data_IF_636225274891
#
_entry.id   IF_636225274891
#
_cell.length_a   1.000
_cell.length_b   1.000
_cell.length_c   1.000
_cell.angle_alpha   90.00
_cell.angle_beta   90.00
_cell.angle_gamma   90.00
#
_symmetry.space_group_name_H-M   'P 1'
#
loop_
_entity.id
_entity.type
_entity.pdbx_description
1 polymer ?
#
# COMPACT_ATOMS: atom_id res chain seq x y z
N UNK A 1 -27.06 23.89 3.11
CA UNK A 1 -26.23 24.08 2.75
C UNK A 1 -25.68 25.86 2.85
N UNK A 2 -26.68 26.31 1.41
CA UNK A 2 -26.68 27.23 1.53
C UNK A 2 -26.66 28.77 2.18
N UNK A 3 -27.30 28.92 3.39
CA UNK A 3 -27.42 29.84 4.27
C UNK A 3 -26.15 29.88 5.50
N UNK A 4 -25.62 28.93 5.75
CA UNK A 4 -24.66 28.66 6.43
C UNK A 4 -23.19 29.04 5.81
N UNK A 5 -22.84 28.85 4.45
CA UNK A 5 -22.17 29.43 3.94
C UNK A 5 -21.62 30.62 3.38
N UNK A 6 -23.16 31.74 3.16
CA UNK A 6 -23.79 33.24 3.44
C UNK A 6 -23.20 33.59 4.71
N UNK A 7 -23.84 32.83 5.81
CA UNK A 7 -23.51 33.89 6.50
C UNK A 7 -22.00 33.53 7.32
N UNK A 8 -21.46 32.71 6.71
CA UNK A 8 -19.98 32.43 6.94
C UNK A 8 -19.07 33.42 5.97
N UNK A 9 -19.66 33.37 5.09
CA UNK A 9 -18.53 34.25 3.68
C UNK A 9 -19.22 35.59 4.56
N UNK A 10 -19.92 36.08 4.76
CA UNK A 10 -20.31 37.86 5.36
C UNK A 10 -19.58 38.03 7.13
N UNK A 11 -19.48 36.98 7.19
CA UNK A 11 -18.54 36.96 8.39
C UNK A 11 -17.21 37.74 8.71
N UNK A 12 -16.87 37.91 7.65
CA UNK A 12 -15.18 38.67 7.31
C UNK A 12 -15.43 39.40 6.07
N UNK A 13 -15.11 41.44 5.91
CA UNK A 13 -15.13 41.62 4.99
C UNK A 13 -13.84 41.49 4.01
N UNK A 14 -13.07 40.52 4.17
CA UNK A 14 -12.30 40.05 3.22
C UNK A 14 -12.18 38.45 3.12
N UNK A 15 -12.22 37.54 2.24
CA UNK A 15 -11.94 36.22 2.16
C UNK A 15 -10.27 36.10 2.35
N UNK A 16 -9.86 35.02 3.33
CA UNK A 16 -8.41 34.31 3.42
C UNK A 16 -7.91 33.70 3.12
N UNK A 17 -7.86 33.52 1.16
CA UNK A 17 -7.39 31.91 0.39
C UNK A 17 -6.55 31.34 1.69
N UNK A 18 -5.70 31.79 2.87
CA UNK A 18 -4.63 30.97 2.96
C UNK A 18 -4.71 30.78 4.43
N UNK A 19 -6.53 30.99 4.57
CA UNK A 19 -7.22 30.14 5.89
C UNK A 19 -8.33 28.98 5.23
N UNK A 20 -8.33 28.33 6.30
CA UNK A 20 -9.31 26.82 5.79
C UNK A 20 -10.52 28.06 6.48
N UNK A 21 -11.71 28.12 5.58
CA UNK A 21 -12.83 29.08 6.40
C UNK A 21 -13.30 28.04 6.75
N UNK A 22 -14.29 28.03 7.99
CA UNK A 22 -15.54 27.49 8.44
C UNK A 22 -15.02 25.46 9.07
N UNK A 23 -14.25 25.16 8.37
CA UNK A 23 -13.84 23.62 9.15
C UNK A 23 -14.16 23.19 10.61
N UNK A 24 -13.70 23.84 11.44
CA UNK A 24 -14.32 23.29 13.11
C UNK A 24 -15.73 23.52 13.23
N UNK A 25 -16.00 24.89 12.92
CA UNK A 25 -17.77 24.82 12.96
C UNK A 25 -18.60 24.29 12.03
N UNK A 26 -18.03 23.82 10.81
CA UNK A 26 -18.93 22.77 10.42
C UNK A 26 -18.83 21.34 10.48
N UNK A 27 -17.43 20.92 10.75
CA UNK A 27 -17.31 19.69 11.47
C UNK A 27 -17.65 19.63 13.15
N UNK A 28 -18.19 20.04 13.56
CA UNK A 28 -18.51 19.85 15.22
C UNK A 28 -19.95 20.42 15.37
N UNK A 29 -20.54 20.76 14.41
CA UNK A 29 -21.67 21.16 13.91
C UNK A 29 -22.99 20.31 14.77
N UNK A 30 -24.09 21.02 15.30
CA UNK A 30 -25.08 20.44 16.17
C UNK A 30 -26.45 20.45 15.33
N UNK A 31 -26.36 20.96 14.33
CA UNK A 31 -27.69 21.49 13.77
C UNK A 31 -28.50 20.12 13.48
N UNK A 32 -29.58 20.26 13.38
CA UNK A 32 -30.71 18.75 12.49
C UNK A 32 -30.09 17.90 11.13
N UNK A 33 -29.16 18.80 10.47
CA UNK A 33 -28.38 18.19 9.06
C UNK A 33 -26.46 18.14 8.95
N UNK A 34 -26.33 17.97 11.18
CA UNK A 34 -24.78 18.02 10.93
C UNK A 34 -24.38 16.78 10.48
N UNK A 35 -24.81 15.96 9.78
CA UNK A 35 -23.98 14.71 9.04
C UNK A 35 -24.25 14.91 7.53
N UNK A 36 -25.10 16.00 7.31
CA UNK A 36 -25.06 15.97 5.53
C UNK A 36 -24.21 17.11 5.61
N UNK A 37 -23.51 17.93 6.36
CA UNK A 37 -22.66 18.94 6.70
C UNK A 37 -21.48 18.66 6.43
N UNK A 38 -20.88 17.26 7.23
CA UNK A 38 -19.98 17.12 7.43
C UNK A 38 -19.78 16.11 6.54
N UNK A 39 -20.53 15.17 5.58
CA UNK A 39 -20.23 14.35 4.60
C UNK A 39 -19.43 15.73 3.37
N UNK A 40 -20.65 16.53 2.77
CA UNK A 40 -20.11 17.62 2.14
C UNK A 40 -18.99 18.04 2.22
N UNK A 41 -18.54 18.60 3.77
CA UNK A 41 -17.26 19.18 4.05
C UNK A 41 -16.46 17.87 3.59
N UNK A 42 -16.38 16.62 4.67
CA UNK A 42 -15.11 15.73 3.80
C UNK A 42 -14.86 15.43 2.58
N UNK A 43 -15.96 15.54 1.81
CA UNK A 43 -15.91 15.29 0.41
C UNK A 43 -15.42 16.37 -0.32
N UNK A 44 -15.78 17.79 0.11
CA UNK A 44 -14.83 19.21 -0.53
C UNK A 44 -13.01 19.04 0.25
N UNK A 45 -13.31 18.42 1.29
CA UNK A 45 -11.80 18.19 1.14
C UNK A 45 -11.06 17.20 0.99
N UNK A 46 -11.59 16.18 0.64
CA UNK A 46 -11.26 15.25 -0.49
C UNK A 46 -10.97 15.70 -1.69
N UNK A 47 -11.64 16.48 -2.69
CA UNK A 47 -11.81 16.74 -3.95
C UNK A 47 -10.38 18.31 -3.94
N UNK A 48 -10.27 18.90 -2.59
CA UNK A 48 -9.73 20.13 -2.96
C UNK A 48 -8.27 19.83 -2.28
N UNK A 49 -7.91 18.23 -1.67
CA UNK A 49 -6.69 18.08 -1.71
C UNK A 49 -5.75 17.85 -3.10
N UNK A 50 -4.69 18.99 -3.61
CA UNK A 50 -3.78 18.19 -4.71
C UNK A 50 -2.37 18.45 -4.41
N UNK A 51 -1.74 19.65 -3.88
CA UNK A 51 -0.59 20.06 -3.94
C UNK A 51 -0.18 19.92 -1.89
N UNK A 52 0.90 20.44 -2.05
CA UNK A 52 1.67 20.05 -0.45
C UNK A 52 1.68 21.51 -0.13
N UNK A 53 0.94 22.80 -0.86
CA UNK A 53 0.35 23.63 -0.04
C UNK A 53 -1.07 23.55 1.16
N UNK A 54 -1.82 22.81 0.53
CA UNK A 54 -3.05 22.55 0.55
C UNK A 54 -2.92 21.68 1.99
N UNK A 55 -2.07 20.33 1.86
CA UNK A 55 -1.51 19.86 2.48
C UNK A 55 -1.41 20.18 4.39
N UNK A 56 -0.04 21.02 4.10
CA UNK A 56 0.28 22.27 4.75
C UNK A 56 -0.95 23.39 6.32
N UNK A 57 -1.85 23.38 5.12
CA UNK A 57 -3.34 24.03 5.32
C UNK A 57 -4.35 22.92 6.24
N UNK A 58 -4.60 21.97 5.58
CA UNK A 58 -5.27 20.88 6.45
C UNK A 58 -4.21 20.76 7.88
N UNK A 59 -3.10 20.55 7.97
CA UNK A 59 -2.24 20.38 9.04
C UNK A 59 -2.20 20.89 9.85
N UNK A 60 -2.25 22.95 9.51
CA UNK A 60 -2.06 23.47 10.68
C UNK A 60 -4.07 23.67 11.04
N UNK A 61 -5.04 22.90 10.63
CA UNK A 61 -6.30 22.85 11.19
C UNK A 61 -6.78 21.69 12.17
N UNK A 62 -5.78 20.57 11.90
CA UNK A 62 -5.78 19.34 12.61
C UNK A 62 -7.17 18.56 11.58
N UNK A 63 -7.03 18.30 10.74
CA UNK A 63 -7.76 18.09 9.66
C UNK A 63 -7.88 16.76 9.88
N UNK A 64 -6.34 16.01 9.99
CA UNK A 64 -6.28 14.76 9.83
C UNK A 64 -6.62 13.97 10.89
N UNK A 65 -5.68 14.81 12.00
CA UNK A 65 -6.42 13.95 13.39
C UNK A 65 -7.77 13.88 13.65
N UNK A 66 -8.33 15.16 13.38
CA UNK A 66 -10.02 15.21 13.42
C UNK A 66 -11.01 14.05 12.69
N UNK A 67 -10.46 13.74 11.54
CA UNK A 67 -10.46 12.68 10.23
C UNK A 67 -10.74 11.68 10.91
N UNK A 68 -9.60 11.07 11.30
CA UNK A 68 -9.18 9.89 11.64
C UNK A 68 -10.06 9.29 12.64
N UNK A 69 -10.05 10.23 13.57
CA UNK A 69 -10.67 10.20 14.91
C UNK A 69 -12.24 9.76 14.89
N UNK A 70 -13.25 10.70 13.94
CA UNK A 70 -14.15 10.64 13.54
C UNK A 70 -14.18 9.43 13.06
N UNK A 71 -13.60 9.11 12.25
CA UNK A 71 -13.55 7.17 11.58
C UNK A 71 -14.10 6.28 12.04
N UNK A 72 -12.98 6.50 13.60
CA UNK A 72 -13.44 5.22 14.36
C UNK A 72 -14.41 5.42 15.73
N UNK A 73 -14.62 6.64 15.41
CA UNK A 73 -15.99 7.01 16.26
C UNK A 73 -17.11 6.13 15.55
N UNK A 74 -18.18 5.87 16.58
CA UNK A 74 -19.41 5.26 16.41
C UNK A 74 -20.64 5.98 15.79
N UNK A 75 -20.26 7.67 15.84
CA UNK A 75 -20.90 8.37 15.40
C UNK A 75 -21.04 8.11 13.46
N UNK A 76 -19.78 7.93 13.14
CA UNK A 76 -19.55 7.32 11.90
C UNK A 76 -20.19 6.29 11.27
N UNK A 77 -21.34 6.71 9.94
CA UNK A 77 -21.95 5.78 9.34
C UNK A 77 -20.73 5.23 8.17
N UNK A 78 -21.36 4.36 7.04
CA UNK A 78 -20.30 3.90 6.71
C UNK A 78 -19.42 4.51 5.27
N UNK A 79 -20.57 5.39 5.18
CA UNK A 79 -20.69 6.43 3.83
C UNK A 79 -19.38 7.52 4.20
N UNK A 80 -19.26 7.83 5.29
CA UNK A 80 -18.66 9.22 6.08
C UNK A 80 -17.51 8.71 6.14
N UNK A 81 -17.35 6.87 6.43
CA UNK A 81 -16.26 6.69 6.46
C UNK A 81 -15.12 6.36 4.98
N UNK A 82 -15.87 6.07 3.99
CA UNK A 82 -15.68 5.72 2.80
C UNK A 82 -15.04 7.36 2.28
N UNK A 83 -15.86 8.43 2.72
CA UNK A 83 -15.15 10.13 2.26
C UNK A 83 -13.95 10.01 3.12
N UNK A 84 -13.71 10.07 4.31
CA UNK A 84 -12.89 10.09 5.20
C UNK A 84 -11.68 9.24 4.68
N UNK A 85 -11.48 8.04 4.27
CA UNK A 85 -10.86 7.19 3.79
C UNK A 85 -10.70 7.82 2.18
N UNK A 86 -11.29 8.45 1.56
CA UNK A 86 -11.12 9.21 0.34
C UNK A 86 -10.13 10.19 0.63
N UNK A 87 -10.13 11.47 1.80
CA UNK A 87 -9.68 12.09 2.01
C UNK A 87 -7.94 11.75 2.18
N UNK A 88 -7.89 11.00 3.32
CA UNK A 88 -6.18 9.75 3.30
C UNK A 88 -6.06 9.42 2.04
N UNK A 89 -6.16 8.89 1.32
CA UNK A 89 -6.22 8.46 0.19
C UNK A 89 -5.75 9.96 -0.86
N UNK A 90 -6.40 10.70 -1.43
CA UNK A 90 -5.42 11.56 -2.02
C UNK A 90 -4.45 12.43 -1.13
N UNK A 91 -4.38 12.19 -0.03
CA UNK A 91 -3.26 12.80 0.91
C UNK A 91 -1.86 11.80 0.31
N UNK A 92 -2.47 10.50 0.60
CA UNK A 92 -1.49 9.15 0.17
C UNK A 92 -0.56 9.80 -1.37
N UNK A 93 -1.10 10.47 -2.43
CA UNK A 93 -0.37 10.94 -3.24
C UNK A 93 0.60 11.47 -3.21
N UNK A 94 0.49 12.44 -2.53
CA UNK A 94 1.65 13.79 -2.13
C UNK A 94 2.88 13.16 -0.94
N UNK A 95 3.79 13.57 -1.89
CA UNK A 95 5.09 12.44 -0.66
C UNK A 95 5.22 13.01 0.89
N UNK A 96 5.28 14.44 0.87
CA UNK A 96 5.61 15.11 2.56
C UNK A 96 3.87 14.81 3.12
N UNK A 97 2.50 14.50 2.71
CA UNK A 97 1.91 14.33 3.35
C UNK A 97 2.07 12.82 3.49
N UNK A 98 2.42 12.26 2.88
CA UNK A 98 2.41 10.30 3.46
C UNK A 98 3.71 10.30 4.21
N UNK A 99 4.58 10.87 4.24
CA UNK A 99 5.42 11.03 5.34
C UNK A 99 5.48 11.43 6.46
N UNK A 100 4.23 12.51 6.92
CA UNK A 100 3.60 12.96 8.15
C UNK A 100 2.57 12.44 8.39
N UNK A 101 1.66 11.33 7.09
CA UNK A 101 0.91 10.74 7.73
C UNK A 101 1.40 10.18 8.66
N UNK A 102 2.34 8.87 8.14
CA UNK A 102 3.48 7.98 8.64
C UNK A 102 3.94 8.30 10.08
N UNK A 103 4.69 9.27 10.24
CA UNK A 103 5.60 10.27 11.03
C UNK A 103 4.35 10.48 12.60
N UNK A 104 3.53 11.32 12.14
CA UNK A 104 2.94 11.87 13.77
C UNK A 104 1.73 11.45 13.37
N UNK A 105 0.67 11.18 12.80
CA UNK A 105 -0.73 10.15 12.71
C UNK A 105 -0.93 8.73 12.54
N UNK A 106 0.20 8.27 13.01
CA UNK A 106 0.35 6.97 12.90
C UNK A 106 -0.46 5.76 12.06
N UNK A 107 -0.30 6.17 10.61
CA UNK A 107 -1.49 5.73 10.00
C UNK A 107 -1.05 3.68 9.27
N UNK A 108 -0.27 4.04 9.59
CA UNK A 108 0.10 2.54 9.62
C UNK A 108 -0.72 1.45 10.59
N UNK A 109 -0.46 1.71 11.94
CA UNK A 109 -0.68 1.13 13.17
C UNK A 109 -2.56 1.25 12.99
N UNK A 110 -3.04 2.27 12.36
CA UNK A 110 -4.67 2.46 12.19
C UNK A 110 -5.23 1.81 11.41
N UNK A 111 -3.85 1.90 10.01
CA UNK A 111 -4.31 0.75 8.44
C UNK A 111 -4.55 -0.59 9.58
N UNK A 112 -4.06 -1.11 10.15
CA UNK A 112 -3.38 -2.01 10.58
C UNK A 112 -4.69 -2.71 11.58
N UNK A 113 -4.96 -1.72 12.28
CA UNK A 113 -6.21 -1.97 13.50
C UNK A 113 -7.51 -2.35 12.22
N UNK A 114 -7.61 -1.29 11.45
CA UNK A 114 -8.95 -1.62 10.41
C UNK A 114 -8.59 -2.80 9.20
N UNK A 115 -7.60 -3.61 9.65
CA UNK A 115 -7.70 -4.36 8.58
C UNK A 115 -8.77 -5.71 9.05
N UNK A 116 -9.16 -5.52 10.68
CA UNK A 116 -10.47 -6.91 11.06
C UNK A 116 -11.30 -6.13 10.40
N UNK A 117 -11.65 -5.48 10.13
CA UNK A 117 -12.78 -4.55 9.44
C UNK A 117 -13.45 -5.87 8.12
N UNK A 118 -14.74 -6.46 8.62
CA UNK A 118 -15.28 -7.44 7.58
C UNK A 118 -15.44 -6.51 6.45
N UNK A 119 -15.00 -6.64 5.61
CA UNK A 119 -15.36 -6.31 3.80
C UNK A 119 -15.14 -5.05 3.94
N UNK A 120 -14.03 -4.30 4.41
CA UNK A 120 -13.26 -3.26 4.21
C UNK A 120 -11.95 -3.54 3.84
N UNK A 121 -11.10 -4.14 4.72
CA UNK A 121 -9.69 -4.72 4.46
C UNK A 121 -8.87 -4.22 3.34
N UNK A 122 -10.32 -4.31 2.03
CA UNK A 122 -9.24 -3.77 0.34
C UNK A 122 -9.37 -2.72 0.49
N UNK A 123 -9.89 -1.46 1.32
CA UNK A 123 -9.84 -0.02 0.89
C UNK A 123 -8.38 0.17 2.13
N UNK A 124 -7.87 -0.14 2.83
CA UNK A 124 -6.90 0.35 4.07
C UNK A 124 -5.48 -0.55 3.10
N UNK A 125 -5.65 -1.49 2.43
CA UNK A 125 -4.42 -2.45 1.69
C UNK A 125 -4.26 -1.45 0.51
N UNK A 126 -5.44 -0.97 -0.22
CA UNK A 126 -4.96 -0.13 -1.32
C UNK A 126 -4.72 1.32 -1.01
N UNK A 127 -4.58 2.25 0.51
CA UNK A 127 -3.67 3.03 0.80
C UNK A 127 -2.25 2.91 1.27
N UNK A 128 -2.73 1.37 1.80
CA UNK A 128 -0.77 1.16 2.14
C UNK A 128 0.00 0.67 0.71
N UNK A 129 -0.48 0.32 -0.28
CA UNK A 129 -0.48 0.29 -1.84
C UNK A 129 0.23 1.99 -2.11
N UNK A 130 -0.65 2.79 -1.76
CA UNK A 130 -0.29 4.28 -2.38
C UNK A 130 0.77 4.90 -1.91
N UNK A 131 0.88 4.41 -0.75
CA UNK A 131 1.87 5.04 0.03
C UNK A 131 3.18 4.54 -0.29
N UNK A 132 3.30 2.88 -0.52
CA UNK A 132 4.81 2.89 -0.97
C UNK A 132 5.29 3.08 -2.38
N UNK A 133 3.79 3.38 -3.54
CA UNK A 133 4.19 3.60 -4.66
C UNK A 133 4.46 4.54 -4.58
N UNK A 134 4.33 6.10 -3.77
CA UNK A 134 4.79 7.09 -3.95
C UNK A 134 6.04 7.34 -3.30
N UNK A 135 6.63 6.79 -2.23
CA UNK A 135 7.76 6.37 -1.76
C UNK A 135 9.15 5.95 -3.10
N UNK A 136 8.46 4.71 -3.50
CA UNK A 136 8.98 3.97 -4.72
C UNK A 136 9.21 4.62 -5.64
N UNK A 137 8.34 6.11 -6.45
CA UNK A 137 8.63 6.65 -7.30
C UNK A 137 9.27 7.77 -7.64
N UNK A 138 9.53 8.60 -6.24
CA UNK A 138 10.36 9.49 -5.50
C UNK A 138 11.77 9.27 -4.93
N UNK A 139 12.32 8.19 -5.01
CA UNK A 139 13.39 7.19 -4.85
C UNK A 139 13.73 7.05 -3.46
N UNK A 140 12.12 8.05 -2.55
CA UNK A 140 12.38 7.74 -1.18
C UNK A 140 12.30 7.07 0.11
N UNK A 141 11.94 6.00 -1.13
CA UNK A 141 12.60 4.49 0.08
C UNK A 141 13.51 4.29 0.75
N UNK A 142 14.82 5.10 1.17
CA UNK A 142 16.14 5.29 1.83
C UNK A 142 15.89 6.16 2.66
N UNK A 143 14.76 7.31 2.62
CA UNK A 143 14.51 8.52 3.43
C UNK A 143 13.54 8.01 4.31
N UNK A 144 12.46 6.81 4.33
CA UNK A 144 11.16 6.89 4.15
C UNK A 144 11.80 6.65 6.03
N UNK A 145 10.76 6.87 6.92
CA UNK A 145 11.02 6.55 8.27
C UNK A 145 10.88 4.85 8.87
N UNK A 146 12.24 5.27 9.29
CA UNK A 146 12.39 2.96 9.55
C UNK A 146 11.20 2.22 9.69
N UNK A 147 10.51 2.59 10.85
CA UNK A 147 8.99 2.40 11.47
C UNK A 147 8.20 1.89 10.04
N UNK A 148 7.94 2.70 9.18
CA UNK A 148 6.89 1.93 8.27
C UNK A 148 7.69 1.06 7.68
N UNK A 149 8.93 0.77 7.35
CA UNK A 149 9.05 -0.35 6.86
C UNK A 149 8.82 -1.64 7.45
N UNK A 150 8.85 -1.81 8.84
CA UNK A 150 8.83 -2.85 9.72
C UNK A 150 7.15 -3.17 10.08
N UNK A 151 6.35 -1.86 10.27
CA UNK A 151 5.06 -1.46 9.92
C UNK A 151 4.21 -2.20 8.29
N UNK A 152 4.56 -1.69 7.67
CA UNK A 152 4.26 -2.16 6.37
C UNK A 152 4.19 -3.36 6.04
N UNK A 153 5.85 -4.34 6.69
CA UNK A 153 5.54 -5.38 6.25
C UNK A 153 4.84 -6.18 7.20
N UNK A 154 4.56 -5.75 8.49
CA UNK A 154 3.43 -6.57 9.69
C UNK A 154 2.46 -6.57 8.58
N UNK A 155 1.69 -5.22 8.33
CA UNK A 155 0.26 -5.33 7.23
C UNK A 155 0.27 -6.08 6.32
N UNK A 156 1.22 -6.25 5.65
CA UNK A 156 1.62 -6.78 4.42
C UNK A 156 1.23 -8.55 4.67
N UNK A 157 1.80 -8.96 6.02
CA UNK A 157 1.40 -10.20 6.03
C UNK A 157 0.55 -10.33 6.92
N UNK A 158 -0.01 -9.59 7.66
CA UNK A 158 -1.86 -9.66 8.02
C UNK A 158 -2.16 -9.43 7.06
N UNK A 159 -2.42 -8.51 5.91
CA UNK A 159 -3.02 -8.92 4.56
C UNK A 159 -3.31 -10.61 3.85
N UNK A 160 -1.63 -11.21 3.41
CA UNK A 160 -1.59 -12.01 3.40
C UNK A 160 -2.02 -13.39 3.69
N UNK A 161 -2.71 -13.28 4.71
CA UNK A 161 -3.41 -14.24 5.71
C UNK A 161 -4.81 -14.18 5.05
N UNK A 162 -5.33 -13.17 4.97
CA UNK A 162 -6.79 -12.59 4.29
C UNK A 162 -6.84 -12.51 2.70
N UNK A 163 -5.74 -12.87 2.05
CA UNK A 163 -5.50 -12.86 0.89
C UNK A 163 -6.70 -13.87 0.01
N UNK A 164 -6.84 -15.13 0.66
CA UNK A 164 -8.15 -15.69 -0.11
C UNK A 164 -9.56 -14.83 -0.33
N UNK A 165 -9.63 -13.74 0.59
CA UNK A 165 -11.14 -13.14 0.14
C UNK A 165 -11.00 -12.03 -0.35
N UNK A 166 -9.60 -11.78 -0.83
CA UNK A 166 -9.35 -10.40 -1.72
C UNK A 166 -9.83 -10.51 -2.71
N UNK A 167 -9.88 -9.31 -3.37
CA UNK A 167 -9.94 -9.36 -5.21
C UNK A 167 -8.58 -9.35 -5.58
N UNK A 168 -8.63 -9.70 -6.75
CA UNK A 168 -7.48 -9.92 -7.81
C UNK A 168 -6.07 -8.66 -7.55
N UNK A 169 -6.91 -7.23 -7.81
CA UNK A 169 -6.04 -6.50 -7.92
C UNK A 169 -5.44 -6.17 -6.17
N UNK A 170 -6.08 -5.98 -5.40
CA UNK A 170 -5.67 -5.87 -3.88
C UNK A 170 -4.76 -7.27 -3.74
N UNK A 171 -4.83 -8.39 -3.79
CA UNK A 171 -3.70 -9.26 -4.07
C UNK A 171 -2.39 -8.89 -4.80
N UNK A 172 -2.66 -8.23 -5.94
CA UNK A 172 -1.13 -7.61 -6.33
C UNK A 172 -0.90 -6.74 -5.95
N UNK A 173 -1.64 -5.41 -5.09
CA UNK A 173 -1.35 -4.84 -4.48
C UNK A 173 -0.04 -4.96 -3.20
N UNK A 174 -0.70 -6.01 -2.29
CA UNK A 174 0.34 -6.52 -1.40
C UNK A 174 1.23 -7.28 -1.95
N UNK A 175 1.32 -7.92 -3.29
CA UNK A 175 2.51 -8.35 -3.83
C UNK A 175 3.87 -7.52 -4.05
N UNK A 176 3.34 -5.93 -4.56
CA UNK A 176 3.81 -4.86 -5.29
C UNK A 176 4.45 -4.33 -3.86
N UNK A 177 3.91 -4.91 -2.96
CA UNK A 177 4.26 -3.79 -1.50
C UNK A 177 5.23 -4.75 -1.11
N UNK A 178 5.06 -5.87 -0.71
CA UNK A 178 6.28 -6.96 -0.40
C UNK A 178 7.02 -7.04 -1.10
N UNK A 179 7.15 -7.15 -2.89
CA UNK A 179 8.73 -6.82 -3.69
C UNK A 179 9.40 -5.61 -3.32
N UNK A 180 8.61 -4.52 -2.67
CA UNK A 180 9.69 -3.64 -2.94
C UNK A 180 10.04 -3.18 -1.54
N UNK A 181 9.63 -3.90 -0.49
CA UNK A 181 9.92 -3.72 1.00
C UNK A 181 11.58 -4.51 0.89
N UNK A 182 11.37 -5.90 0.35
CA UNK A 182 12.27 -6.88 0.22
C UNK A 182 13.57 -6.15 -0.51
N UNK A 183 13.16 -5.76 -1.96
CA UNK A 183 14.38 -5.33 -2.69
C UNK A 183 15.29 -4.18 -1.50
N UNK A 184 14.52 -3.71 -0.67
CA UNK A 184 15.37 -2.70 0.31
C UNK A 184 16.73 -3.34 0.97
N UNK A 185 17.91 -3.63 0.41
CA UNK A 185 19.06 -4.89 0.91
C UNK A 185 19.34 -4.48 2.17
N UNK A 186 19.29 -2.90 2.60
CA UNK A 186 19.74 -2.66 3.63
C UNK A 186 18.88 -3.23 5.41
N UNK A 187 17.74 -3.39 5.06
CA UNK A 187 16.71 -3.89 6.50
C UNK A 187 15.79 -4.92 6.18
N UNK A 188 15.89 -5.80 5.09
CA UNK A 188 15.36 -6.69 4.36
C UNK A 188 16.17 -8.20 6.28
N UNK A 189 17.41 -7.95 6.07
CA UNK A 189 18.23 -8.84 7.25
C UNK A 189 17.30 -8.96 8.43
N UNK A 190 17.06 -7.57 9.00
CA UNK A 190 16.29 -7.85 10.23
C UNK A 190 14.96 -8.89 9.98
N UNK A 191 14.63 -8.36 9.19
CA UNK A 191 13.09 -8.39 9.22
C UNK A 191 12.56 -10.07 8.32
N UNK A 192 13.96 -10.66 7.85
CA UNK A 192 13.74 -11.79 7.48
C UNK A 192 13.05 -12.98 8.65
N UNK A 193 13.19 -12.49 10.08
CA UNK A 193 13.17 -13.15 11.13
C UNK A 193 11.63 -13.84 11.49
N UNK A 194 10.66 -12.61 11.02
CA UNK A 194 9.37 -11.92 10.90
C UNK A 194 8.40 -13.02 9.87
N UNK A 195 9.07 -13.55 9.18
CA UNK A 195 8.74 -14.07 7.71
C UNK A 195 8.81 -15.39 7.91
N UNK A 196 7.74 -16.50 8.19
CA UNK A 196 7.24 -17.75 8.83
C UNK A 196 7.32 -18.38 6.88
N UNK A 197 7.62 -19.83 7.37
CA UNK A 197 7.64 -20.57 5.95
C UNK A 197 6.35 -20.34 5.50
N UNK A 198 5.14 -20.54 6.28
CA UNK A 198 3.82 -20.74 5.48
C UNK A 198 3.26 -19.26 4.53
N UNK A 199 4.13 -17.49 5.19
CA UNK A 199 4.20 -16.76 4.40
C UNK A 199 5.03 -16.57 2.97
N UNK A 200 5.54 -17.67 3.19
CA UNK A 200 6.68 -17.91 1.48
C UNK A 200 5.88 -18.43 0.53
N UNK A 201 4.68 -19.76 1.35
CA UNK A 201 4.13 -20.70 0.86
C UNK A 201 2.71 -19.98 0.18
N UNK A 202 2.38 -19.15 0.86
CA UNK A 202 1.07 -18.11 0.65
C UNK A 202 1.48 -17.57 -0.37
N UNK A 203 2.90 -16.73 -0.53
CA UNK A 203 2.90 -15.98 -1.87
C UNK A 203 3.26 -16.57 -2.80
N UNK A 204 3.94 -17.63 -2.65
CA UNK A 204 4.35 -18.86 -3.92
C UNK A 204 2.64 -18.91 -4.80
N UNK A 205 1.64 -19.94 -3.44
CA UNK A 205 0.12 -20.06 -4.36
C UNK A 205 -0.70 -18.98 -4.64
N UNK A 206 -0.24 -17.74 -3.88
CA UNK A 206 -1.17 -16.49 -4.78
C UNK A 206 -0.51 -16.02 -5.96
N UNK A 207 0.98 -16.39 -5.87
CA UNK A 207 1.73 -16.09 -7.60
C UNK A 207 1.01 -16.81 -8.45
N UNK A 208 1.07 -17.89 -8.16
CA UNK A 208 0.33 -19.20 -9.31
C UNK A 208 -1.20 -18.94 -9.17
N UNK A 209 -1.66 -18.78 -8.50
CA UNK A 209 -3.26 -18.48 -8.89
C UNK A 209 -3.80 -17.01 -9.59
N UNK A 210 -2.50 -16.37 -9.46
CA UNK A 210 -2.42 -15.16 -10.17
C UNK A 210 -2.13 -15.67 -11.42
N UNK A 211 -1.28 -16.02 -11.79
CA UNK A 211 -0.26 -16.41 -13.41
C UNK A 211 -1.64 -16.82 -14.27
N UNK A 212 -2.49 -18.16 -13.19
CA UNK A 212 -3.57 -19.16 -13.82
C UNK A 212 -5.03 -18.65 -14.44
N UNK A 213 -4.65 -17.41 -14.01
CA UNK A 213 -5.87 -16.70 -13.77
C UNK A 213 -6.57 -15.74 -15.68
N UNK A 214 -7.35 -15.86 -15.93
CA UNK A 214 -7.62 -15.30 -17.03
C UNK A 214 -7.88 -13.21 -17.57
N UNK A 215 -7.88 -12.85 -16.42
CA UNK A 215 -7.67 -11.70 -16.09
C UNK A 215 -6.29 -11.19 -16.14
N UNK A 216 -5.29 -11.44 -16.10
CA UNK A 216 -3.89 -10.90 -16.04
C UNK A 216 -3.43 -10.62 -17.28
N UNK A 217 -2.52 -9.39 -16.79
CA UNK A 217 -2.14 -8.52 -17.68
C UNK A 217 -0.35 -8.64 -17.83
N UNK A 218 0.41 -8.44 -18.81
CA UNK A 218 2.03 -8.34 -19.05
C UNK A 218 2.53 -7.44 -17.73
N UNK A 219 1.98 -6.42 -17.44
CA UNK A 219 2.25 -4.95 -16.65
C UNK A 219 2.75 -5.95 -15.32
N UNK A 220 1.69 -6.85 -15.04
CA UNK A 220 1.69 -7.40 -13.57
C UNK A 220 2.67 -8.84 -13.27
N UNK A 221 2.84 -8.87 -14.62
CA UNK A 221 4.34 -10.05 -14.54
C UNK A 221 5.30 -9.53 -13.69
N UNK A 222 5.70 -7.88 -13.69
CA UNK A 222 7.17 -7.90 -13.17
C UNK A 222 7.48 -8.02 -11.77
N UNK A 223 5.62 -7.39 -11.31
CA UNK A 223 5.57 -7.48 -9.53
C UNK A 223 5.63 -9.23 -9.16
N UNK A 224 4.11 -10.42 -10.27
CA UNK A 224 4.83 -11.42 -9.47
C UNK A 224 6.29 -12.12 -9.69
N UNK A 225 7.26 -12.12 -10.70
CA UNK A 225 8.42 -12.36 -10.72
C UNK A 225 9.19 -11.67 -10.02
N UNK A 226 9.26 -10.73 -9.67
CA UNK A 226 9.65 -9.75 -8.36
C UNK A 226 9.53 -10.59 -6.96
N UNK A 227 8.49 -10.77 -7.15
CA UNK A 227 7.86 -11.36 -5.48
C UNK A 227 8.39 -13.27 -5.49
N UNK A 228 8.60 -13.75 -6.84
CA UNK A 228 9.11 -15.13 -6.85
C UNK A 228 10.56 -15.23 -6.67
N UNK A 229 11.70 -14.42 -7.58
CA UNK A 229 13.05 -13.83 -7.03
C UNK A 229 13.22 -13.67 -6.12
N UNK A 230 12.23 -12.90 -5.03
CA UNK A 230 12.78 -13.04 -3.59
C UNK A 230 12.28 -14.13 -3.13
N UNK A 231 11.40 -14.61 -2.77
CA UNK A 231 11.19 -16.17 -2.17
C UNK A 231 12.28 -16.87 -2.40
N UNK A 232 12.78 -16.67 -3.72
CA UNK A 232 13.78 -17.60 -4.43
C UNK A 232 15.31 -17.08 -3.48
N UNK A 233 15.63 -15.75 -3.47
CA UNK A 233 16.76 -15.51 -2.26
C UNK A 233 16.29 -15.33 -1.37
N UNK A 234 15.69 -15.67 -0.93
CA UNK A 234 15.59 -15.58 0.77
C UNK A 234 15.43 -17.09 1.15
N UNK A 235 14.71 -18.35 0.34
CA UNK A 235 15.14 -19.23 0.62
C UNK A 235 16.66 -20.55 0.50
N UNK A 236 17.70 -19.07 -0.51
CA UNK A 236 19.00 -19.18 -0.21
C UNK A 236 19.71 -18.84 1.01
N UNK A 237 18.94 -17.82 1.54
CA UNK A 237 19.62 -16.76 2.69
C UNK A 237 18.86 -18.10 4.15
N UNK A 238 18.10 -18.35 4.04
CA UNK A 238 16.89 -19.30 5.38
C UNK A 238 17.79 -20.30 5.37
N UNK A 239 18.44 -21.36 4.18
CA UNK A 239 18.67 -22.80 4.40
C UNK A 239 17.50 -23.78 4.88
N UNK A 240 16.45 -22.81 4.43
CA UNK A 240 14.93 -24.26 4.80
C UNK A 240 15.15 -25.21 4.30
N UNK A 241 15.33 -26.37 4.93
CA UNK A 241 15.51 -27.60 4.46
C UNK A 241 14.39 -28.17 4.03
N UNK A 242 13.00 -28.04 4.04
CA UNK A 242 11.49 -28.47 3.92
C UNK A 242 10.82 -27.59 3.19
N UNK A 243 11.23 -26.83 1.72
CA UNK A 243 10.29 -26.60 1.13
C UNK A 243 10.73 -26.75 -0.37
N UNK A 244 9.97 -27.79 -0.25
CA UNK A 244 10.00 -28.28 -2.05
C UNK A 244 9.26 -27.66 -2.78
N UNK A 245 10.34 -26.22 -3.55
CA UNK A 245 9.47 -25.97 -4.72
C UNK A 245 9.15 -27.11 -5.56
N UNK A 246 7.68 -27.02 -6.11
CA UNK A 246 7.34 -27.89 -6.95
C UNK A 246 7.91 -27.14 -8.34
N UNK A 247 8.03 -28.04 -8.79
CA UNK A 247 8.70 -27.34 -10.69
C UNK A 247 7.87 -26.79 -11.18
N UNK A 248 7.68 -25.90 -11.62
CA UNK A 248 6.57 -25.18 -12.14
C UNK A 248 6.30 -26.08 -13.61
N UNK A 249 4.74 -26.27 -13.23
CA UNK A 249 4.44 -27.37 -14.32
C UNK A 249 4.47 -26.68 -15.76
N UNK A 250 5.52 -26.85 -16.79
CA UNK A 250 5.32 -26.51 -18.46
C UNK A 250 4.00 -25.87 -18.34
N UNK A 251 4.13 -24.29 -18.40
CA UNK A 251 2.81 -24.25 -19.05
C UNK A 251 3.11 -23.95 -20.67
N UNK A 252 2.32 -24.98 -21.41
CA UNK A 252 3.16 -25.00 -23.20
C UNK A 252 1.95 -23.55 -23.33
N UNK A 253 2.63 -22.46 -24.25
CA UNK A 253 2.31 -21.62 -24.50
C UNK A 253 3.46 -21.53 -25.39
N UNK A 254 3.32 -21.28 -26.63
CA UNK A 254 4.54 -21.89 -27.40
C UNK A 254 5.02 -20.32 -28.18
N UNK A 255 4.70 -19.32 -27.57
CA UNK A 255 4.92 -17.76 -27.33
C UNK A 255 6.05 -17.65 -26.23
N UNK A 256 6.33 -18.14 -25.07
CA UNK A 256 7.45 -18.16 -24.26
C UNK A 256 9.18 -18.04 -24.36
N UNK A 257 9.02 -19.07 -25.89
CA UNK A 257 10.76 -19.04 -25.92
C UNK A 257 11.69 -17.64 -25.82
N UNK A 258 10.73 -16.52 -26.55
CA UNK A 258 11.38 -15.54 -26.54
C UNK A 258 11.56 -14.51 -25.21
N UNK A 259 9.88 -15.03 -24.09
CA UNK A 259 10.36 -14.56 -23.07
C UNK A 259 11.23 -15.10 -22.41
N UNK A 260 11.27 -16.25 -22.17
CA UNK A 260 12.26 -17.32 -21.20
C UNK A 260 13.85 -16.38 -21.58
N UNK A 261 14.14 -16.26 -22.51
CA UNK A 261 15.58 -15.75 -23.23
C UNK A 261 15.60 -14.87 -22.22
N UNK A 262 14.90 -13.41 -22.62
CA UNK A 262 14.71 -12.24 -22.03
C UNK A 262 14.85 -12.40 -20.20
N UNK A 263 13.68 -13.50 -19.97
CA UNK A 263 14.17 -13.95 -18.29
C UNK A 263 15.27 -14.31 -18.17
N UNK A 264 16.05 -14.73 -18.89
CA UNK A 264 17.46 -15.79 -18.15
C UNK A 264 18.17 -14.96 -18.70
N UNK A 265 17.88 -13.88 -19.63
CA UNK A 265 19.34 -12.40 -19.66
C UNK A 265 18.99 -11.76 -18.74
N UNK A 266 17.89 -10.96 -17.99
CA UNK A 266 17.26 -10.24 -16.77
C UNK A 266 18.08 -11.03 -15.59
N UNK A 267 18.28 -12.20 -15.50
CA UNK A 267 18.34 -13.10 -14.27
C UNK A 267 19.55 -12.61 -14.20
N UNK A 268 20.70 -12.74 -15.77
CA UNK A 268 21.80 -13.12 -15.63
C UNK A 268 22.29 -11.31 -15.60
N UNK A 269 21.31 -10.48 -15.78
CA UNK A 269 22.13 -8.85 -15.38
C UNK A 269 21.94 -8.66 -13.60
N UNK A 270 20.81 -9.14 -13.02
CA UNK A 270 20.88 -8.79 -11.60
C UNK A 270 21.76 -9.51 -10.94
N UNK A 271 21.87 -11.05 -11.15
CA UNK A 271 22.55 -12.23 -10.65
C UNK A 271 24.06 -11.58 -10.22
N UNK A 272 24.44 -11.31 -11.29
CA UNK A 272 26.11 -10.33 -11.64
C UNK A 272 26.10 -9.52 -10.28
N UNK A 273 25.17 -8.69 -9.77
CA UNK A 273 25.66 -7.91 -8.61
C UNK A 273 25.25 -8.28 -7.27
N UNK A 274 25.00 -9.52 -6.88
CA UNK A 274 24.26 -9.62 -5.68
C UNK A 274 24.71 -10.78 -4.85
N UNK A 275 24.93 -11.83 -5.31
CA UNK A 275 25.59 -13.26 -4.54
C UNK A 275 26.31 -14.32 -5.32
N UNK A 276 26.98 -14.95 -4.89
CA UNK A 276 27.69 -16.06 -5.08
C UNK A 276 27.54 -17.00 -6.52
N UNK A 277 27.92 -16.44 -7.54
CA UNK A 277 27.58 -17.29 -8.67
C UNK A 277 26.94 -18.30 -9.12
N UNK A 278 28.03 -19.41 -8.28
CA UNK A 278 27.61 -20.93 -8.47
C UNK A 278 26.65 -21.46 -7.67
N UNK A 279 26.00 -21.15 -6.61
CA UNK A 279 24.64 -21.06 -6.12
C UNK A 279 23.56 -21.31 -6.76
N UNK A 280 23.51 -20.27 -7.67
CA UNK A 280 22.52 -19.88 -8.34
C UNK A 280 22.70 -20.11 -9.80
N UNK A 281 23.57 -20.32 -9.97
CA UNK A 281 23.75 -21.10 -11.80
C UNK A 281 23.26 -22.40 -11.61
N UNK A 282 23.69 -23.24 -10.11
CA UNK A 282 23.38 -24.86 -9.74
C UNK A 282 21.62 -24.84 -9.80
N UNK A 283 21.02 -23.26 -8.74
CA UNK A 283 19.87 -23.62 -9.43
C UNK A 283 18.78 -23.97 -10.30
N UNK A 284 19.28 -22.63 -11.09
CA UNK A 284 18.71 -22.32 -12.23
C UNK A 284 18.73 -23.41 -13.41
N UNK A 285 20.36 -23.91 -13.45
CA UNK A 285 19.67 -25.64 -14.33
C UNK A 285 19.02 -26.83 -13.61
N UNK A 286 18.73 -26.14 -12.18
CA UNK A 286 17.39 -27.97 -11.48
C UNK A 286 16.10 -27.35 -12.14
N UNK A 287 15.85 -26.23 -12.82
CA UNK A 287 15.00 -25.55 -12.86
C UNK A 287 14.59 -26.02 -14.26
N UNK A 288 15.38 -26.14 -14.97
CA UNK A 288 15.63 -26.08 -16.70
C UNK A 288 15.94 -28.08 -17.26
N UNK A 289 15.67 -28.87 -16.14
CA UNK A 289 15.12 -30.46 -16.58
C UNK A 289 14.29 -31.13 -15.78
#
# INVERSE_FOLDING_TARGET
MYPILSNCILLKPIINMKEMPFFLPLFNSSSSDHRQERIWLLRLLADSLKDTSDFYLYKKYHVFEMVIAYHDSLACSAADRDVAVALIRSACFIEVASYDLIKTYSICSWIHANLKRIGEAEKYLNLLYLITKTFVKNDALTCSPRLYLSEALLISLSGLQICQELSQRSQLDILYVLSKLVSNSGYFGDMVEWICKDHFLLMLTLSENLVLSPSFVDEDLNEVYSTILIVIISKSILDLPNLVIRPWKEIKLESDKKHYASITDIFKSNAVKTCDNDKLLIFLRSISF
#
